data_IF_778056561120
#
_entry.id   IF_778056561120
#
_cell.length_a   1.000
_cell.length_b   1.000
_cell.length_c   1.000
_cell.angle_alpha   90.00
_cell.angle_beta   90.00
_cell.angle_gamma   90.00
#
_symmetry.space_group_name_H-M   'P 1'
#
loop_
_entity.id
_entity.type
_entity.pdbx_description
1 polymer ?
#
# COMPACT_ATOMS: atom_id res chain seq x y z
N UNK A 1 -18.59 40.05 -23.52
CA UNK A 1 -18.37 38.93 -23.19
C UNK A 1 -16.98 38.32 -23.53
N UNK A 2 -17.40 37.73 -21.64
CA UNK A 2 -15.75 37.16 -21.43
C UNK A 2 -15.93 35.53 -21.09
N UNK A 3 -14.71 35.48 -22.12
CA UNK A 3 -14.62 34.04 -22.98
C UNK A 3 -13.44 33.98 -21.76
N UNK A 4 -14.15 32.66 -20.55
CA UNK A 4 -13.04 32.12 -19.32
C UNK A 4 -12.65 30.83 -19.80
N UNK A 5 -11.12 30.44 -19.78
CA UNK A 5 -10.65 29.52 -20.26
C UNK A 5 -11.42 28.21 -19.47
N UNK A 6 -11.72 27.27 -20.24
CA UNK A 6 -12.06 25.98 -19.40
C UNK A 6 -10.63 24.88 -18.85
N UNK A 7 -11.26 24.66 -17.50
CA UNK A 7 -9.74 24.07 -17.08
C UNK A 7 -9.73 22.42 -18.15
N UNK A 8 -8.24 22.09 -17.95
CA UNK A 8 -8.19 20.54 -18.90
C UNK A 8 -8.91 19.42 -18.18
N UNK A 9 -10.05 19.12 -19.41
CA UNK A 9 -10.53 17.69 -18.87
C UNK A 9 -9.63 16.31 -18.90
N UNK A 10 -9.82 16.40 -17.42
CA UNK A 10 -8.90 14.96 -16.89
C UNK A 10 -9.33 13.87 -17.81
N UNK A 11 -8.44 13.13 -18.56
CA UNK A 11 -8.66 11.95 -18.98
C UNK A 11 -8.82 10.66 -17.83
N UNK A 12 -9.99 9.89 -18.05
CA UNK A 12 -10.41 9.05 -17.27
C UNK A 12 -9.36 7.59 -16.76
N UNK A 13 -8.85 7.57 -15.35
CA UNK A 13 -7.67 6.46 -15.04
C UNK A 13 -7.49 5.21 -15.66
N UNK A 14 -8.13 4.49 -16.25
CA UNK A 14 -8.05 4.26 -17.31
C UNK A 14 -7.22 3.66 -17.97
N UNK A 15 -6.48 4.92 -18.70
CA UNK A 15 -6.03 5.00 -19.43
C UNK A 15 -4.22 4.85 -18.91
N UNK A 16 -4.51 5.44 -17.83
CA UNK A 16 -2.93 5.42 -17.18
C UNK A 16 -2.85 4.10 -16.79
N UNK A 17 -3.45 3.26 -16.65
CA UNK A 17 -3.83 1.63 -15.90
C UNK A 17 -2.63 0.76 -17.45
N UNK A 18 -2.87 1.00 -18.58
CA UNK A 18 -2.29 0.78 -19.55
C UNK A 18 -0.86 0.59 -19.72
N UNK A 19 -0.19 1.27 -19.11
CA UNK A 19 1.22 1.47 -19.01
C UNK A 19 2.05 0.58 -18.19
N UNK A 20 1.46 0.08 -16.76
CA UNK A 20 1.92 -0.62 -15.57
C UNK A 20 1.67 -2.02 -16.00
N UNK A 21 0.97 -2.32 -16.99
CA UNK A 21 0.28 -4.24 -16.83
C UNK A 21 1.98 -4.43 -18.70
N UNK A 22 2.41 -3.16 -18.67
CA UNK A 22 3.44 -3.54 -19.64
C UNK A 22 4.72 -3.37 -18.80
N UNK A 23 5.11 -3.40 -17.62
CA UNK A 23 6.05 -3.59 -16.63
C UNK A 23 6.50 -4.80 -16.36
N UNK A 24 4.86 -5.30 -15.84
CA UNK A 24 4.68 -6.43 -15.22
C UNK A 24 5.11 -7.80 -15.85
N UNK A 25 4.85 -7.54 -17.43
CA UNK A 25 5.31 -8.37 -18.35
C UNK A 25 6.72 -8.48 -18.69
N UNK A 26 7.53 -7.45 -18.52
CA UNK A 26 8.47 -7.49 -18.96
C UNK A 26 9.94 -8.48 -18.25
N UNK A 27 9.58 -8.66 -16.50
CA UNK A 27 10.08 -9.26 -15.90
C UNK A 27 9.80 -10.88 -15.35
N UNK A 28 8.80 -11.31 -16.41
CA UNK A 28 8.74 -12.89 -16.53
C UNK A 28 9.39 -13.80 -17.47
N UNK A 29 9.71 -13.26 -18.21
CA UNK A 29 10.49 -13.85 -19.00
C UNK A 29 12.00 -14.02 -18.59
N UNK A 30 12.22 -14.76 -17.62
CA UNK A 30 13.64 -15.23 -16.89
C UNK A 30 13.51 -16.74 -16.15
N UNK A 31 13.13 -18.10 -17.13
CA UNK A 31 13.06 -18.95 -16.83
C UNK A 31 14.53 -19.93 -16.43
N UNK A 32 14.83 -20.24 -15.17
CA UNK A 32 14.94 -21.65 -14.46
C UNK A 32 16.82 -21.79 -14.07
N UNK A 33 16.77 -22.21 -13.41
CA UNK A 33 17.47 -23.36 -12.46
C UNK A 33 17.06 -24.17 -11.40
N UNK A 34 17.07 -24.98 -11.60
CA UNK A 34 16.68 -26.27 -10.36
C UNK A 34 17.98 -27.24 -9.09
N UNK A 35 17.69 -27.26 -8.71
CA UNK A 35 17.73 -28.53 -8.10
C UNK A 35 16.93 -28.65 -5.84
N UNK A 36 17.25 -29.84 -5.73
CA UNK A 36 16.64 -29.90 -4.08
C UNK A 36 15.85 -31.04 -3.62
N UNK A 37 16.02 -32.33 -4.08
CA UNK A 37 15.44 -33.37 -3.69
C UNK A 37 15.60 -33.44 -2.00
N UNK A 38 14.74 -33.80 -1.33
CA UNK A 38 15.07 -34.75 -0.06
C UNK A 38 13.34 -35.57 0.31
N UNK A 39 13.61 -36.76 0.63
CA UNK A 39 12.59 -37.74 1.38
C UNK A 39 12.41 -38.12 2.30
N UNK A 40 12.07 -38.17 3.07
CA UNK A 40 11.21 -39.46 4.36
C UNK A 40 9.73 -39.39 4.50
N UNK A 41 8.54 -39.62 4.99
CA UNK A 41 8.99 -41.38 5.35
C UNK A 41 7.64 -41.44 6.24
N UNK A 42 6.43 -42.31 6.02
CA UNK A 42 5.97 -43.58 5.92
C UNK A 42 4.84 -43.29 7.51
N UNK A 43 3.13 -43.80 6.99
CA UNK A 43 2.60 -44.79 7.12
C UNK A 43 1.62 -44.33 8.91
N UNK A 44 0.57 -44.54 8.81
CA UNK A 44 -0.48 -45.11 9.50
C UNK A 44 -1.77 -45.11 8.98
N UNK A 45 -2.41 -46.32 8.17
CA UNK A 45 -3.86 -47.13 8.73
C UNK A 45 -4.90 -46.43 9.01
N UNK A 46 -6.11 -46.32 8.33
CA UNK A 46 -7.31 -46.96 8.40
C UNK A 46 -7.88 -47.68 9.77
N UNK A 47 -9.19 -46.86 9.47
CA UNK A 47 -9.96 -47.32 9.90
C UNK A 47 -11.51 -47.08 9.48
N UNK A 48 -12.52 -47.95 9.11
CA UNK A 48 -13.71 -48.02 8.19
C UNK A 48 -14.49 -47.27 9.29
N UNK A 49 -16.03 -46.92 8.18
CA UNK A 49 -17.23 -46.12 9.31
C UNK A 49 -18.72 -46.90 9.43
N UNK A 50 -19.40 -46.08 10.23
CA UNK A 50 -20.98 -46.17 9.55
C UNK A 50 -21.32 -44.82 9.25
N UNK A 51 -22.85 -44.53 8.90
CA UNK A 51 -23.52 -45.27 8.15
C UNK A 51 -24.54 -44.53 7.16
N UNK A 52 -24.69 -44.96 5.70
CA UNK A 52 -25.75 -44.59 4.92
C UNK A 52 -26.95 -43.66 5.63
N UNK A 53 -27.05 -42.65 5.17
CA UNK A 53 -28.77 -42.29 5.24
C UNK A 53 -28.92 -41.38 3.76
N UNK A 54 -30.16 -42.20 3.27
CA UNK A 54 -30.49 -42.02 1.80
C UNK A 54 -31.39 -40.31 1.52
N UNK A 55 -30.70 -39.34 1.16
CA UNK A 55 -31.43 -38.30 0.61
C UNK A 55 -31.88 -38.11 -0.50
N UNK A 56 -33.46 -38.87 -1.41
CA UNK A 56 -34.06 -38.59 -2.38
C UNK A 56 -33.92 -36.63 -2.66
N UNK A 57 -33.67 -36.56 -4.00
CA UNK A 57 -33.71 -34.84 -4.21
C UNK A 57 -35.22 -34.42 -4.62
N UNK A 58 -36.15 -33.34 -3.94
CA UNK A 58 -36.72 -32.65 -4.82
C UNK A 58 -35.91 -31.85 -5.05
N UNK A 59 -36.56 -31.97 -6.36
CA UNK A 59 -36.52 -30.54 -7.60
C UNK A 59 -37.70 -29.85 -7.55
N UNK A 60 -37.41 -28.52 -7.11
CA UNK A 60 -38.64 -27.47 -7.67
C UNK A 60 -36.94 -26.54 -8.37
N UNK A 61 -37.74 -26.11 -9.24
CA UNK A 61 -37.01 -24.98 -10.25
C UNK A 61 -37.33 -23.28 -9.87
N UNK A 62 -36.55 -22.74 -10.15
CA UNK A 62 -37.52 -21.08 -10.08
C UNK A 62 -36.67 -20.49 -8.68
N UNK A 63 -36.37 -19.56 -8.82
CA UNK A 63 -36.28 -18.23 -10.17
C UNK A 63 -34.84 -17.31 -9.64
N UNK A 64 -34.37 -16.57 -10.68
CA UNK A 64 -33.15 -15.70 -10.64
C UNK A 64 -33.01 -14.59 -9.63
N UNK A 65 -31.69 -14.74 -9.93
CA UNK A 65 -31.38 -13.47 -9.87
C UNK A 65 -30.90 -12.42 -8.81
N UNK A 66 -29.83 -12.86 -8.21
CA UNK A 66 -28.94 -12.14 -7.63
C UNK A 66 -27.66 -12.51 -7.07
N UNK A 67 -27.03 -13.14 -7.74
CA UNK A 67 -25.42 -12.91 -7.49
C UNK A 67 -24.94 -11.27 -7.71
N UNK A 68 -25.32 -10.90 -6.37
CA UNK A 68 -24.81 -9.23 -6.11
C UNK A 68 -23.02 -9.52 -6.05
N UNK A 69 -22.63 -9.41 -7.12
CA UNK A 69 -21.02 -9.09 -6.70
C UNK A 69 -20.81 -8.30 -5.22
N UNK A 70 -20.43 -9.06 -4.53
CA UNK A 70 -19.27 -8.38 -3.15
C UNK A 70 -18.90 -7.38 -4.07
N UNK A 71 -19.43 -6.16 -4.27
CA UNK A 71 -18.32 -4.95 -4.37
C UNK A 71 -17.61 -4.72 -2.97
N UNK A 72 -16.59 -5.28 -2.92
CA UNK A 72 -15.89 -4.78 -2.06
C UNK A 72 -15.14 -3.47 -2.22
N UNK A 73 -15.70 -2.75 -1.91
CA UNK A 73 -15.19 -1.05 -2.21
C UNK A 73 -13.78 -1.19 -1.57
N UNK A 74 -12.65 -1.19 -2.91
CA UNK A 74 -11.34 -1.11 -2.45
C UNK A 74 -10.86 -0.32 -1.39
N UNK A 75 -10.14 -0.66 -0.31
CA UNK A 75 -10.16 0.94 0.59
C UNK A 75 -8.48 1.27 -0.39
N UNK A 76 -8.66 2.85 0.07
CA UNK A 76 -7.28 3.27 -0.51
C UNK A 76 -6.57 3.80 0.79
N UNK A 77 -5.32 3.12 1.18
CA UNK A 77 -4.13 3.98 2.06
C UNK A 77 -2.89 4.72 1.95
N UNK A 78 -3.32 6.12 2.23
CA UNK A 78 -1.95 7.09 2.14
C UNK A 78 -0.56 6.56 2.85
N UNK A 79 0.46 6.42 2.28
CA UNK A 79 1.66 6.18 3.06
C UNK A 79 2.56 7.11 3.03
N UNK A 80 2.70 8.63 3.82
CA UNK A 80 3.39 9.63 3.50
C UNK A 80 4.48 9.94 4.71
N UNK A 81 5.88 9.81 3.74
CA UNK A 81 6.73 10.30 4.49
C UNK A 81 7.39 11.01 5.85
N UNK A 82 8.06 10.49 6.62
CA UNK A 82 8.82 11.15 7.68
C UNK A 82 9.59 12.37 7.17
N UNK A 83 9.91 13.17 7.64
CA UNK A 83 10.62 14.68 7.00
C UNK A 83 11.80 15.14 8.53
N UNK A 84 12.66 15.78 8.59
CA UNK A 84 13.84 16.20 9.31
C UNK A 84 13.15 17.21 10.39
N UNK A 85 12.32 18.70 9.94
CA UNK A 85 12.20 19.50 10.25
C UNK A 85 11.04 18.91 11.16
N UNK A 86 11.03 18.64 12.76
CA UNK A 86 10.10 18.11 13.94
C UNK A 86 9.88 19.59 14.83
N UNK A 87 8.71 19.58 15.56
CA UNK A 87 8.96 19.99 17.01
C UNK A 87 9.72 19.68 17.96
N UNK A 88 10.10 20.46 19.06
CA UNK A 88 11.20 20.23 19.62
C UNK A 88 10.45 19.71 20.82
N UNK A 89 9.01 19.52 20.99
CA UNK A 89 8.76 18.74 22.25
C UNK A 89 7.60 17.40 21.68
N UNK A 90 7.47 16.53 22.15
CA UNK A 90 6.63 15.30 22.24
C UNK A 90 4.81 15.88 21.65
N UNK A 91 5.08 15.32 20.19
CA UNK A 91 3.87 15.68 19.75
C UNK A 91 2.68 13.92 19.14
N UNK A 92 1.55 14.56 19.11
CA UNK A 92 1.52 13.12 18.01
C UNK A 92 1.03 13.27 16.36
N UNK A 93 1.60 12.05 16.04
CA UNK A 93 2.26 11.82 14.65
C UNK A 93 2.14 12.48 13.46
N UNK A 94 1.11 12.70 13.45
CA UNK A 94 1.06 14.03 12.42
C UNK A 94 1.11 15.41 12.81
N UNK A 95 1.08 16.36 13.87
CA UNK A 95 1.67 17.13 13.96
C UNK A 95 2.67 17.14 14.47
N UNK A 96 3.47 15.92 14.64
CA UNK A 96 5.02 16.44 14.59
C UNK A 96 5.96 17.22 13.92
N UNK A 97 5.92 17.06 12.59
CA UNK A 97 6.57 17.29 11.32
C UNK A 97 5.75 18.58 11.14
N UNK A 98 7.13 19.61 10.93
CA UNK A 98 6.81 21.23 10.52
C UNK A 98 7.35 21.74 8.82
N UNK A 99 7.79 20.47 8.16
CA UNK A 99 7.87 20.97 7.04
C UNK A 99 6.78 21.45 6.03
N UNK A 100 6.79 22.46 5.22
CA UNK A 100 5.90 22.67 3.86
C UNK A 100 5.77 21.41 3.20
N UNK A 101 6.57 20.87 3.05
CA UNK A 101 6.30 19.59 1.84
C UNK A 101 5.31 18.57 2.75
N UNK A 102 5.72 18.02 3.89
CA UNK A 102 5.35 17.54 4.85
C UNK A 102 3.49 17.98 5.15
N UNK A 103 3.53 19.15 5.80
CA UNK A 103 2.10 19.68 5.48
C UNK A 103 1.32 19.39 4.23
N UNK A 104 1.64 20.11 3.25
CA UNK A 104 1.15 19.19 1.75
C UNK A 104 0.93 17.77 1.68
N UNK A 105 1.46 16.84 1.69
CA UNK A 105 1.49 15.23 1.87
C UNK A 105 0.46 14.90 2.58
N UNK A 106 0.77 15.42 4.20
CA UNK A 106 -0.70 15.11 5.29
C UNK A 106 -1.67 15.94 5.01
N UNK A 107 -2.09 16.57 4.14
CA UNK A 107 -3.77 17.67 3.63
C UNK A 107 -4.01 16.77 2.50
N UNK A 108 -3.35 16.15 1.34
CA UNK A 108 -4.11 15.20 0.38
C UNK A 108 -3.83 14.10 1.02
N UNK A 109 -3.05 13.57 1.51
CA UNK A 109 -3.94 12.04 2.61
C UNK A 109 -5.14 11.96 3.32
N UNK A 110 -5.08 13.01 3.82
CA UNK A 110 -6.52 13.51 4.66
C UNK A 110 -7.60 13.48 3.40
N UNK A 111 -7.37 14.28 2.44
CA UNK A 111 -8.52 14.47 1.70
C UNK A 111 -8.75 13.23 0.77
N UNK A 112 -7.91 12.87 0.63
CA UNK A 112 -8.53 11.63 -1.17
C UNK A 112 -8.25 10.35 -0.55
N UNK A 113 -8.02 10.10 0.55
CA UNK A 113 -8.00 8.79 1.51
C UNK A 113 -8.45 8.20 2.15
N UNK A 114 -8.56 7.08 2.57
CA UNK A 114 -9.94 6.46 3.68
C UNK A 114 -9.20 6.25 4.43
N UNK A 115 -7.73 6.14 4.60
CA UNK A 115 -6.71 5.81 5.78
C UNK A 115 -5.72 6.51 5.31
N UNK A 116 -4.79 7.14 6.53
CA UNK A 116 -3.27 7.38 6.21
C UNK A 116 -2.67 7.16 7.18
N UNK A 117 -1.10 6.60 6.38
CA UNK A 117 -0.56 6.29 7.83
C UNK A 117 1.41 7.15 7.51
N UNK A 118 1.82 7.41 8.70
CA UNK A 118 3.26 7.81 8.20
C UNK A 118 4.25 6.74 8.50
N UNK A 119 5.37 6.58 7.22
CA UNK A 119 6.60 5.84 7.36
C UNK A 119 7.80 6.69 7.71
N UNK A 120 8.15 6.72 8.96
CA UNK A 120 9.28 6.85 10.12
C UNK A 120 10.24 6.06 9.53
N UNK A 121 11.26 6.93 9.42
CA UNK A 121 12.76 6.33 9.27
C UNK A 121 13.25 5.13 10.41
N UNK A 122 12.91 5.70 11.70
CA UNK A 122 12.93 5.50 13.68
C UNK A 122 12.07 4.44 13.67
N UNK A 123 10.51 4.78 13.61
CA UNK A 123 9.76 4.41 14.27
C UNK A 123 9.07 3.18 13.51
N UNK A 124 9.14 3.07 11.95
CA UNK A 124 8.91 1.87 11.07
C UNK A 124 7.40 3.11 10.63
N UNK A 125 6.29 2.30 10.88
CA UNK A 125 4.89 3.12 10.69
C UNK A 125 4.15 3.35 12.23
N UNK A 126 3.35 4.72 11.76
CA UNK A 126 3.04 5.45 12.65
C UNK A 126 1.51 5.77 12.29
N UNK A 127 0.62 5.76 13.19
CA UNK A 127 -0.94 6.00 12.93
C UNK A 127 -0.36 7.54 13.31
N UNK A 128 -1.14 8.45 12.29
CA UNK A 128 -1.43 9.90 12.54
C UNK A 128 -1.72 10.70 13.78
N UNK A 129 -3.02 10.12 14.54
CA UNK A 129 -3.59 10.30 15.87
C UNK A 129 -3.34 8.84 16.97
N UNK A 130 -1.83 8.81 16.37
CA UNK A 130 -1.09 7.71 17.43
C UNK A 130 -0.54 8.56 18.98
N UNK A 131 -0.26 7.41 19.49
CA UNK A 131 0.33 8.86 21.18
C UNK A 131 1.80 9.21 20.66
N UNK A 132 1.90 10.52 21.71
CA UNK A 132 2.95 11.55 21.49
C UNK A 132 4.24 11.14 21.60
N UNK A 133 4.92 11.20 20.35
CA UNK A 133 6.38 10.60 20.21
C UNK A 133 7.40 12.03 19.73
N UNK A 134 8.52 11.64 21.04
CA UNK A 134 9.56 12.88 21.17
C UNK A 134 10.12 13.31 19.64
N UNK A 135 10.79 14.37 19.39
CA UNK A 135 11.42 14.56 18.20
C UNK A 135 12.81 13.39 18.04
N UNK A 136 13.07 13.34 16.94
CA UNK A 136 14.24 12.50 17.10
C UNK A 136 14.94 12.89 15.60
N UNK A 137 16.46 12.03 15.23
CA UNK A 137 16.89 12.49 14.22
C UNK A 137 17.65 11.11 13.68
N UNK A 138 16.86 10.60 12.72
CA UNK A 138 16.88 9.59 12.02
C UNK A 138 16.37 9.52 10.71
N UNK A 139 16.87 9.04 9.51
CA UNK A 139 17.01 9.34 8.20
C UNK A 139 17.75 7.52 7.29
N UNK A 140 16.65 7.42 6.53
CA UNK A 140 17.31 6.25 5.30
C UNK A 140 17.82 6.69 4.60
N UNK A 141 17.92 8.13 4.13
CA UNK A 141 18.56 8.91 3.43
C UNK A 141 19.92 8.40 3.18
N UNK A 142 20.56 7.89 2.24
CA UNK A 142 21.96 7.71 2.59
C UNK A 142 22.34 6.36 3.43
N UNK A 143 21.37 5.57 4.14
CA UNK A 143 21.20 4.27 4.47
C UNK A 143 21.78 3.49 3.74
N UNK A 144 22.85 2.77 4.35
CA UNK A 144 23.07 1.07 3.01
C UNK A 144 21.94 0.58 2.97
N UNK A 145 21.43 -0.14 1.96
CA UNK A 145 20.50 -1.39 1.20
C UNK A 145 20.48 -2.43 2.39
N UNK A 146 21.33 -2.85 3.29
CA UNK A 146 20.73 -3.97 4.21
C UNK A 146 19.71 -3.37 5.55
N UNK A 147 20.80 -1.91 5.81
CA UNK A 147 19.38 -1.58 6.65
C UNK A 147 18.10 -0.85 6.41
N UNK A 148 18.02 -0.68 5.04
CA UNK A 148 16.74 -0.37 4.53
C UNK A 148 15.79 -1.01 4.41
N UNK A 149 16.88 -2.49 4.27
CA UNK A 149 15.70 -3.73 4.00
C UNK A 149 14.93 -3.97 5.30
N UNK A 150 16.06 -4.11 6.44
CA UNK A 150 15.77 -4.11 7.31
C UNK A 150 14.33 -3.62 8.36
N UNK A 151 14.66 -2.20 7.83
CA UNK A 151 13.85 -1.02 8.23
C UNK A 151 12.29 -1.70 6.87
N UNK A 152 12.46 -1.75 5.89
CA UNK A 152 11.38 -2.34 4.84
C UNK A 152 10.51 -3.86 5.81
N UNK A 153 11.53 -5.00 5.92
CA UNK A 153 10.95 -5.59 6.91
C UNK A 153 10.07 -5.54 8.19
N UNK A 154 10.07 -4.88 8.80
CA UNK A 154 9.93 -4.00 9.89
C UNK A 154 8.48 -3.50 9.98
N UNK A 155 8.25 -2.76 8.49
CA UNK A 155 7.23 -1.99 8.05
C UNK A 155 5.95 -2.61 7.42
N UNK A 156 6.76 -4.12 6.87
CA UNK A 156 5.32 -5.07 6.23
C UNK A 156 5.11 -5.80 7.62
N UNK A 157 5.40 -5.82 8.69
CA UNK A 157 5.20 -6.23 10.38
C UNK A 157 4.42 -5.26 10.61
N UNK A 158 4.55 -4.31 10.52
CA UNK A 158 3.96 -2.83 11.09
C UNK A 158 2.54 -2.92 10.48
N UNK A 159 2.28 -3.10 8.68
CA UNK A 159 1.17 -2.85 7.85
C UNK A 159 0.38 -3.97 8.62
N UNK A 160 1.14 -5.00 8.33
CA UNK A 160 0.37 -6.58 8.75
C UNK A 160 -0.85 -6.46 10.29
N UNK A 161 0.67 -5.58 11.05
CA UNK A 161 -0.92 -5.88 12.22
C UNK A 161 -1.75 -4.73 12.77
N UNK A 162 -0.92 -3.60 11.70
CA UNK A 162 -2.38 -2.30 11.26
C UNK A 162 -3.40 -3.00 10.75
N UNK A 163 -3.48 -4.38 10.50
CA UNK A 163 -4.99 -4.93 8.86
C UNK A 163 -4.33 -4.25 7.75
N UNK A 164 -3.52 -3.67 7.05
CA UNK A 164 -3.61 -2.92 5.57
C UNK A 164 -2.87 -3.45 4.74
N UNK A 165 -2.42 -5.04 4.87
CA UNK A 165 -2.30 -5.93 4.04
C UNK A 165 -3.46 -6.98 3.53
N UNK A 166 -4.12 -6.73 3.07
CA UNK A 166 -5.44 -7.31 2.27
C UNK A 166 -5.59 -7.01 1.00
N UNK A 167 -7.01 -8.09 0.54
CA UNK A 167 -6.98 -8.02 -0.84
C UNK A 167 -7.59 -7.01 -1.53
N UNK A 168 -8.10 -6.22 -0.39
CA UNK A 168 -9.10 -4.66 -0.63
C UNK A 168 -8.16 -3.37 -0.70
N UNK A 169 -7.28 -4.01 -0.27
CA UNK A 169 -6.55 -2.25 0.29
C UNK A 169 -5.57 -2.13 -0.84
N UNK A 170 -5.36 -0.73 -1.51
CA UNK A 170 -4.64 -0.19 -2.35
C UNK A 170 -3.85 0.80 -1.51
N UNK A 171 -2.41 0.65 -1.54
CA UNK A 171 -1.78 1.18 -1.14
C UNK A 171 -1.44 2.59 -1.89
N UNK A 172 -0.93 4.03 -1.52
CA UNK A 172 -0.35 4.59 -2.33
C UNK A 172 0.71 5.30 -1.58
N UNK A 173 1.76 5.21 -2.09
CA UNK A 173 3.09 5.97 -0.78
C UNK A 173 3.61 7.12 -1.58
N UNK A 174 3.88 8.27 -0.56
CA UNK A 174 4.27 9.55 -0.94
C UNK A 174 5.45 9.71 0.22
N UNK A 175 6.24 8.61 -0.87
CA UNK A 175 8.23 8.84 -0.36
C UNK A 175 9.00 8.85 -1.38
N UNK A 176 9.81 9.57 -0.44
CA UNK A 176 11.56 9.68 -1.54
C UNK A 176 11.60 8.13 -2.17
N UNK A 177 12.72 7.64 -2.90
CA UNK A 177 13.32 6.17 -3.18
C UNK A 177 13.77 5.68 -2.13
N UNK A 178 14.25 6.35 -1.03
CA UNK A 178 15.30 5.76 -0.08
C UNK A 178 13.77 4.81 1.19
N UNK A 179 12.50 5.26 0.86
CA UNK A 179 12.01 4.48 1.57
C UNK A 179 11.05 3.36 0.66
N UNK A 180 11.00 3.34 -0.69
CA UNK A 180 10.04 2.42 -0.86
C UNK A 180 10.95 1.18 -1.86
N UNK A 181 12.16 1.33 -1.93
CA UNK A 181 12.85 0.62 -2.76
C UNK A 181 13.54 -0.74 -2.38
N UNK A 182 13.25 -0.65 -1.43
CA UNK A 182 13.47 -2.11 -0.52
C UNK A 182 12.20 -2.55 0.13
N UNK A 183 11.24 -2.09 0.19
CA UNK A 183 9.75 -2.48 0.92
C UNK A 183 8.69 -2.89 -0.61
N UNK A 184 8.89 -2.32 -1.99
CA UNK A 184 8.11 -2.30 -2.72
C UNK A 184 7.96 -4.06 -3.22
N UNK A 185 9.63 -4.90 -3.17
CA UNK A 185 9.78 -6.45 -3.42
C UNK A 185 9.34 -7.16 -2.06
N UNK A 186 8.99 -6.60 -1.00
CA UNK A 186 7.99 -7.24 0.01
C UNK A 186 6.69 -7.38 0.02
N UNK A 187 5.87 -5.84 -0.50
CA UNK A 187 5.02 -5.72 -0.77
C UNK A 187 3.74 -6.23 -1.94
N UNK A 188 5.08 -7.08 -2.96
CA UNK A 188 4.32 -7.45 -4.32
C UNK A 188 4.23 -9.47 -3.24
N UNK A 189 4.76 -9.74 -2.34
CA UNK A 189 4.53 -10.74 -1.82
C UNK A 189 2.84 -10.82 -0.73
N UNK A 190 3.07 -9.80 -0.53
CA UNK A 190 1.31 -9.42 0.41
C UNK A 190 0.11 -9.56 -0.67
N UNK A 191 -1.27 -9.97 -0.18
CA UNK A 191 -2.27 -9.64 -0.76
C UNK A 191 -2.79 -8.28 -0.93
N UNK A 192 -1.98 -7.36 -0.62
CA UNK A 192 -2.16 -5.79 -1.19
C UNK A 192 -2.96 -5.84 -3.06
N UNK A 193 -3.96 -5.25 -2.75
CA UNK A 193 -4.85 -5.22 -4.28
C UNK A 193 -3.60 -4.33 -5.11
N UNK A 194 -2.48 -3.29 -4.68
CA UNK A 194 -1.99 -2.60 -5.90
C UNK A 194 -1.26 -1.79 -4.95
N UNK A 195 0.16 -1.32 -5.29
CA UNK A 195 0.88 -0.01 -4.90
C UNK A 195 1.44 0.95 -5.59
N UNK A 196 1.09 2.07 -5.74
CA UNK A 196 1.04 3.24 -6.41
C UNK A 196 2.29 4.67 -5.71
N UNK A 197 2.76 4.85 -6.46
CA UNK A 197 3.74 5.99 -6.58
C UNK A 197 3.58 7.33 -7.20
N UNK A 198 2.36 8.27 -6.97
CA UNK A 198 2.14 9.25 -7.85
C UNK A 198 3.36 10.31 -8.31
N UNK A 199 4.00 10.26 -7.36
CA UNK A 199 5.04 11.85 -7.36
C UNK A 199 6.30 10.60 -8.20
N UNK A 200 6.26 9.25 -8.00
CA UNK A 200 7.52 8.92 -8.56
C UNK A 200 8.51 9.39 -9.89
N UNK A 201 10.00 9.80 -9.74
CA UNK A 201 10.46 10.23 -10.76
C UNK A 201 10.97 11.60 -10.67
N UNK A 202 9.49 12.46 -10.20
CA UNK A 202 9.30 13.97 -10.08
C UNK A 202 10.07 14.38 -8.97
N UNK A 203 10.67 15.73 -9.24
CA UNK A 203 11.39 16.77 -8.86
C UNK A 203 11.02 17.33 -7.76
N UNK A 204 11.76 17.43 -6.11
CA UNK A 204 10.86 18.39 -5.43
C UNK A 204 9.87 19.24 -5.33
N UNK A 205 10.49 20.11 -6.83
CA UNK A 205 9.61 21.38 -7.16
C UNK A 205 8.18 20.86 -7.18
N UNK A 206 8.50 19.82 -9.01
CA UNK A 206 7.12 19.51 -9.00
C UNK A 206 6.04 18.18 -8.55
N UNK A 207 7.21 18.20 -7.47
CA UNK A 207 5.89 17.15 -6.48
C UNK A 207 5.46 18.02 -5.52
N UNK A 208 6.35 19.64 -5.25
CA UNK A 208 5.18 20.09 -4.63
C UNK A 208 4.03 20.90 -5.41
N UNK A 209 4.40 21.59 -6.58
CA UNK A 209 3.40 21.54 -7.52
C UNK A 209 2.19 21.17 -7.64
N UNK A 210 2.54 19.66 -7.72
CA UNK A 210 1.68 18.44 -7.60
C UNK A 210 0.63 18.14 -6.63
N UNK A 211 1.28 18.75 -5.32
CA UNK A 211 0.06 18.36 -4.05
C UNK A 211 -0.68 19.69 -4.13
N UNK A 212 0.00 20.78 -4.83
CA UNK A 212 -1.16 22.13 -5.24
C UNK A 212 -2.01 22.57 -4.86
N UNK A 213 -1.67 21.30 -6.59
CA UNK A 213 -2.71 21.70 -7.52
C UNK A 213 -3.93 20.71 -7.05
N UNK A 214 -3.76 20.10 -6.26
CA UNK A 214 -4.86 19.10 -5.92
C UNK A 214 -5.60 18.74 -4.28
N UNK A 215 -4.85 19.84 -3.41
CA UNK A 215 -5.49 20.12 -2.20
C UNK A 215 -6.49 21.53 -2.56
N UNK A 216 -7.79 21.60 -1.80
CA UNK A 216 -8.80 22.48 -1.72
C UNK A 216 -8.36 23.06 -0.50
N UNK A 217 -7.76 24.51 -0.89
CA UNK A 217 -7.04 25.60 0.04
C UNK A 217 -7.99 26.64 -0.12
#
# INVERSE_FOLDING_TARGET
MSDTPQPPTDAPIAEKMSRIRAIISQLEDGEVSSNGRRRFGTRARISSPPSRATWTPATRASSNGSNKPMSTTQREVGLVSCVKSKHDEPTVPKDLYTSTYFAKMRAYAEQEHDDWWILSAKHGLLAPDGPPIAPYDETLSGARKARKREWADRVVDDLDDAGLLAEDVRLVVYAGRDYYEELLPLLSETPVAAVEIPTEGLQIGKTLAWYTDRIDV
#
